data_IF_749123697784
#
_entry.id   IF_749123697784
#
_cell.length_a   1.000
_cell.length_b   1.000
_cell.length_c   1.000
_cell.angle_alpha   90.00
_cell.angle_beta   90.00
_cell.angle_gamma   90.00
#
_symmetry.space_group_name_H-M   'P 1'
#
loop_
_entity.id
_entity.type
_entity.pdbx_description
1 polymer ?
#
# COMPACT_ATOMS: atom_id res chain seq x y z
N UNK A 1 22.19 9.21 9.15
CA UNK A 1 21.96 8.29 9.64
C UNK A 1 20.45 7.70 9.33
N UNK A 2 20.61 6.41 8.43
CA UNK A 2 18.96 5.83 8.07
C UNK A 2 18.49 5.62 9.31
N UNK A 3 16.97 5.35 9.37
CA UNK A 3 15.93 5.20 10.24
C UNK A 3 15.98 3.22 10.08
N UNK A 4 16.33 2.73 11.06
CA UNK A 4 15.87 1.46 11.52
C UNK A 4 14.82 0.86 11.85
N UNK A 5 13.93 -0.27 11.34
CA UNK A 5 12.56 -0.60 11.27
C UNK A 5 12.73 -1.95 12.11
N UNK A 6 12.05 -1.98 13.53
CA UNK A 6 11.88 -3.34 13.78
C UNK A 6 11.12 -4.02 14.36
N UNK A 7 10.49 -4.92 14.15
CA UNK A 7 9.09 -5.75 14.98
C UNK A 7 9.34 -5.96 16.25
N UNK A 8 8.57 -5.91 17.18
CA UNK A 8 8.90 -5.96 18.81
C UNK A 8 7.51 -7.06 18.91
N UNK A 9 7.74 -8.12 19.82
CA UNK A 9 6.22 -8.50 20.55
C UNK A 9 5.66 -7.81 21.13
N UNK A 10 4.63 -8.61 22.10
CA UNK A 10 3.99 -7.87 23.23
C UNK A 10 4.90 -8.11 24.50
N UNK A 11 5.67 -8.52 24.39
CA UNK A 11 6.72 -7.96 25.78
C UNK A 11 7.74 -7.74 25.22
N UNK A 12 8.02 -6.63 24.06
CA UNK A 12 8.71 -5.29 23.97
C UNK A 12 10.09 -6.50 23.60
N UNK A 13 10.06 -7.45 22.83
CA UNK A 13 11.25 -8.05 22.85
C UNK A 13 11.44 -7.59 21.04
N UNK A 14 12.67 -7.89 20.30
CA UNK A 14 12.96 -7.22 18.98
C UNK A 14 12.66 -8.97 18.08
N UNK A 15 11.68 -8.83 17.75
CA UNK A 15 11.42 -10.33 16.58
C UNK A 15 11.74 -10.40 15.14
N UNK A 16 12.08 -9.30 14.75
CA UNK A 16 12.42 -9.11 13.36
C UNK A 16 13.20 -8.02 13.05
N UNK A 17 13.73 -7.94 12.31
CA UNK A 17 14.54 -6.81 11.79
C UNK A 17 14.08 -6.05 10.29
N UNK A 18 13.44 -5.22 9.85
CA UNK A 18 12.66 -5.21 8.44
C UNK A 18 14.06 -4.19 7.79
N UNK A 19 15.36 -3.95 8.43
CA UNK A 19 16.22 -3.51 7.41
C UNK A 19 16.13 -1.68 7.58
N UNK A 20 17.32 -1.22 7.41
CA UNK A 20 17.30 0.43 7.59
C UNK A 20 17.09 0.99 6.18
N UNK A 21 16.79 2.68 6.05
CA UNK A 21 16.41 3.20 4.77
C UNK A 21 15.76 4.44 4.82
N UNK A 22 15.28 5.25 4.38
CA UNK A 22 15.13 6.75 4.23
C UNK A 22 13.37 6.54 4.72
N UNK A 23 13.20 5.99 6.12
CA UNK A 23 11.76 6.16 6.15
C UNK A 23 11.32 6.71 7.66
N UNK A 24 10.10 7.06 7.69
CA UNK A 24 9.64 8.05 8.83
C UNK A 24 8.13 7.22 9.11
N UNK A 25 7.47 6.63 8.10
CA UNK A 25 6.45 5.98 8.56
C UNK A 25 6.17 4.81 8.35
N UNK A 26 5.31 4.26 9.66
CA UNK A 26 4.66 2.88 9.53
C UNK A 26 3.42 2.60 9.34
N UNK A 27 2.86 1.97 8.67
CA UNK A 27 1.37 1.60 8.51
C UNK A 27 0.77 0.08 8.57
N UNK A 28 0.35 -0.27 9.36
CA UNK A 28 -0.35 -1.80 9.06
C UNK A 28 -1.07 -1.68 8.74
N UNK A 29 -1.87 -3.17 8.07
CA UNK A 29 -2.98 -3.66 7.65
C UNK A 29 -4.05 -3.46 8.81
N UNK A 30 -5.33 -3.60 8.36
CA UNK A 30 -6.24 -4.30 9.56
C UNK A 30 -6.32 -5.56 9.88
N UNK A 31 -6.25 -6.38 9.48
CA UNK A 31 -5.86 -7.67 9.67
C UNK A 31 -4.33 -7.82 10.51
N UNK A 32 -3.47 -6.82 10.70
CA UNK A 32 -2.12 -7.23 11.26
C UNK A 32 -1.27 -8.35 9.87
N UNK A 33 -1.70 -8.97 9.07
CA UNK A 33 -1.17 -9.42 7.96
C UNK A 33 -0.26 -8.40 7.29
N UNK A 34 -0.13 -7.94 6.42
CA UNK A 34 0.57 -6.69 5.86
C UNK A 34 0.77 -5.61 6.48
N UNK A 35 2.23 -5.23 6.07
CA UNK A 35 2.73 -3.94 6.57
C UNK A 35 3.47 -2.86 5.70
N UNK A 36 3.34 -1.53 5.72
CA UNK A 36 3.94 -0.90 4.51
C UNK A 36 4.66 0.24 5.41
N UNK A 37 6.17 0.62 5.13
CA UNK A 37 7.20 1.46 5.75
C UNK A 37 7.33 2.10 4.67
N UNK A 38 6.69 3.27 4.96
CA UNK A 38 7.53 4.21 4.00
C UNK A 38 8.60 5.71 4.26
N UNK A 39 8.61 6.43 3.21
CA UNK A 39 9.34 7.77 3.70
C UNK A 39 8.76 8.66 3.03
N UNK A 40 8.09 9.80 3.65
CA UNK A 40 7.23 10.84 2.95
C UNK A 40 7.75 12.42 3.14
N UNK A 41 7.35 13.15 2.58
CA UNK A 41 7.45 14.40 2.78
C UNK A 41 9.14 14.61 2.15
N UNK A 42 10.08 15.20 2.93
CA UNK A 42 11.43 15.68 2.30
C UNK A 42 12.05 14.17 1.49
N UNK A 43 11.96 12.84 2.08
CA UNK A 43 12.68 11.80 2.02
C UNK A 43 11.84 11.23 0.09
N UNK A 44 12.31 10.51 -0.37
CA UNK A 44 12.44 9.80 -1.84
C UNK A 44 11.45 9.47 -1.94
N UNK A 45 10.28 9.15 -1.70
CA UNK A 45 8.99 8.47 -2.04
C UNK A 45 8.93 6.92 -1.60
N UNK A 46 9.88 6.19 -1.12
CA UNK A 46 10.06 4.93 -0.87
C UNK A 46 8.99 4.08 0.20
N UNK A 47 8.27 3.08 -0.41
CA UNK A 47 6.72 2.46 -0.28
C UNK A 47 7.21 0.70 -0.54
N UNK A 48 7.41 0.79 0.51
CA UNK A 48 7.86 -0.94 0.76
C UNK A 48 6.92 -2.09 1.77
N UNK A 49 6.61 -2.74 1.08
CA UNK A 49 5.27 -3.62 1.64
C UNK A 49 6.24 -5.02 2.06
N UNK A 50 5.41 -5.45 3.07
CA UNK A 50 5.78 -6.50 3.72
C UNK A 50 4.95 -7.50 3.81
N UNK A 51 4.80 -8.64 4.13
CA UNK A 51 3.99 -10.02 4.62
C UNK A 51 4.58 -10.76 6.04
N UNK A 52 3.70 -10.24 7.21
CA UNK A 52 4.19 -11.10 8.28
C UNK A 52 3.59 -12.26 7.73
N UNK A 53 4.63 -13.53 8.16
CA UNK A 53 4.27 -14.69 7.84
C UNK A 53 4.24 -15.46 9.41
N UNK A 54 3.97 -16.50 9.51
CA UNK A 54 3.82 -17.55 10.85
C UNK A 54 5.01 -17.12 11.54
N UNK A 55 5.07 -17.66 13.15
CA UNK A 55 6.07 -17.10 14.00
C UNK A 55 7.04 -15.96 14.21
N UNK A 56 6.61 -15.04 13.38
CA UNK A 56 6.30 -13.26 13.23
C UNK A 56 7.85 -13.13 12.61
N UNK A 57 8.56 -13.74 11.39
CA UNK A 57 8.85 -13.75 10.22
C UNK A 57 8.47 -12.34 9.35
N UNK A 58 9.25 -12.13 8.83
CA UNK A 58 8.14 -10.88 7.75
C UNK A 58 9.50 -11.10 6.48
N UNK A 59 8.40 -11.38 5.28
CA UNK A 59 8.93 -10.81 3.70
C UNK A 59 8.71 -9.92 3.15
N UNK A 60 9.49 -9.43 2.35
CA UNK A 60 9.41 -8.48 1.73
C UNK A 60 8.73 -8.66 0.64
N UNK A 61 7.31 -8.35 -0.18
CA UNK A 61 6.51 -8.65 -0.92
C UNK A 61 6.51 -7.88 -2.16
N UNK A 62 6.53 -6.67 -2.13
CA UNK A 62 6.93 -5.44 -3.25
C UNK A 62 7.77 -4.02 -2.77
N UNK A 63 8.12 -3.45 -3.47
CA UNK A 63 8.45 -2.01 -3.43
C UNK A 63 7.87 -0.84 -4.26
N UNK A 64 7.97 0.16 -4.05
CA UNK A 64 7.54 0.90 -5.25
C UNK A 64 8.07 2.62 -4.87
N UNK A 65 7.46 3.60 -5.39
CA UNK A 65 7.59 4.90 -5.08
C UNK A 65 6.37 5.19 -5.10
N UNK A 66 5.95 6.48 -4.33
CA UNK A 66 5.45 7.58 -4.12
C UNK A 66 5.16 8.16 -3.43
N UNK A 67 5.72 9.80 -3.72
CA UNK A 67 5.47 10.87 -3.49
C UNK A 67 4.55 11.58 -2.75
N UNK A 68 4.38 11.60 -1.29
CA UNK A 68 3.08 11.65 -0.47
C UNK A 68 3.34 11.93 0.53
N UNK A 69 2.73 12.85 1.53
CA UNK A 69 2.43 13.40 3.18
C UNK A 69 2.38 12.01 3.93
N UNK A 70 1.09 11.64 3.27
CA UNK A 70 0.15 10.71 4.45
C UNK A 70 0.21 9.52 3.40
N UNK A 71 -0.36 8.18 4.35
CA UNK A 71 -0.78 7.29 3.44
C UNK A 71 -1.17 6.31 4.35
N UNK A 72 -2.55 5.57 3.75
CA UNK A 72 -3.41 4.60 4.99
C UNK A 72 -3.45 3.50 4.25
N UNK A 73 -4.18 2.21 5.02
CA UNK A 73 -4.44 1.13 4.15
C UNK A 73 -6.42 1.33 4.17
N UNK A 74 -6.77 0.78 2.89
CA UNK A 74 -8.45 0.33 3.01
C UNK A 74 -8.88 -0.32 4.13
N UNK A 75 -9.70 -0.24 4.57
CA UNK A 75 -10.89 -0.86 5.57
C UNK A 75 -10.48 -2.53 4.83
N UNK A 76 -10.83 -2.56 3.81
CA UNK A 76 -10.08 -4.27 2.99
C UNK A 76 -9.40 -4.57 3.17
N UNK A 77 -8.21 -4.06 3.99
CA UNK A 77 -6.76 -4.28 3.76
C UNK A 77 -6.13 -5.05 2.61
N UNK A 78 -6.89 -3.93 1.35
CA UNK A 78 -6.28 -4.80 -0.03
C UNK A 78 -5.78 -3.71 -0.44
N UNK A 79 -5.96 -2.48 -0.46
CA UNK A 79 -5.24 -1.33 -1.12
C UNK A 79 -4.79 -0.46 0.10
N UNK A 80 -3.53 0.33 -0.53
CA UNK A 80 -2.85 1.45 0.03
C UNK A 80 -2.95 2.61 -0.21
N UNK A 81 -3.97 3.84 -0.07
CA UNK A 81 -4.03 5.00 -0.21
C UNK A 81 -2.61 6.18 -0.27
N UNK A 82 -2.31 6.50 -0.93
CA UNK A 82 -0.82 7.49 -0.57
C UNK A 82 -2.21 8.81 -1.08
N UNK A 83 -1.47 9.74 -0.02
CA UNK A 83 -2.15 11.61 -0.87
C UNK A 83 -1.08 12.25 -0.22
N UNK A 84 -1.15 13.20 -1.59
CA UNK A 84 -0.55 14.70 -1.58
C UNK A 84 -1.46 15.69 -0.76
N UNK A 85 -1.22 16.47 0.15
CA UNK A 85 -2.47 17.65 0.71
C UNK A 85 -1.49 18.71 1.08
N UNK A 86 -2.40 19.73 0.68
CA UNK A 86 -1.77 21.25 1.53
C UNK A 86 -2.70 21.31 2.49
N UNK A 87 -2.20 22.24 3.48
CA UNK A 87 -1.54 23.21 3.17
C UNK A 87 0.33 22.97 3.59
N UNK A 88 0.45 21.56 3.95
CA UNK A 88 1.93 20.52 4.17
C UNK A 88 2.24 20.28 2.56
N UNK A 89 2.00 19.98 1.65
CA UNK A 89 2.54 20.27 0.09
C UNK A 89 2.12 20.92 -0.92
N UNK A 90 1.88 21.97 -1.34
CA UNK A 90 1.00 22.77 -1.83
C UNK A 90 1.11 22.48 -3.56
N UNK A 91 2.09 21.88 -3.78
CA UNK A 91 2.18 21.54 -5.07
C UNK A 91 2.39 19.54 -5.79
N UNK A 92 1.47 19.44 -7.01
CA UNK A 92 0.87 18.27 -7.21
C UNK A 92 0.24 17.56 -6.15
N UNK A 93 -0.89 17.94 -5.94
CA UNK A 93 -1.83 17.77 -5.12
C UNK A 93 -2.57 16.40 -5.64
N UNK A 94 -2.53 15.24 -4.85
CA UNK A 94 -3.07 14.05 -5.74
C UNK A 94 -3.33 12.82 -4.52
N UNK A 95 -4.29 12.06 -5.03
CA UNK A 95 -4.42 10.47 -4.20
C UNK A 95 -4.16 9.95 -5.03
N UNK A 96 -3.11 8.50 -4.25
CA UNK A 96 -3.04 7.67 -5.44
C UNK A 96 -3.29 6.47 -4.58
N UNK A 97 -3.97 5.16 -5.08
CA UNK A 97 -4.07 3.96 -4.48
C UNK A 97 -3.07 2.64 -5.39
N UNK A 98 -2.37 2.40 -4.23
CA UNK A 98 -1.52 1.03 -4.78
C UNK A 98 -2.38 -0.28 -4.56
N UNK A 99 -2.18 -1.70 -4.98
CA UNK A 99 -2.55 -2.71 -3.54
C UNK A 99 -1.26 -3.17 -3.30
N UNK A 100 -0.68 -4.03 -1.99
CA UNK A 100 -0.18 -4.70 -1.42
C UNK A 100 1.10 -5.08 -2.61
N UNK A 101 1.13 -5.61 -3.34
CA UNK A 101 2.22 -5.55 -4.46
C UNK A 101 2.65 -4.40 -4.85
N UNK A 102 2.62 -3.72 -4.89
CA UNK A 102 3.33 -2.38 -5.25
C UNK A 102 2.81 -1.35 -6.82
N UNK A 103 1.43 -2.28 -7.03
CA UNK A 103 0.69 -1.61 -8.66
C UNK A 103 0.26 -0.60 -8.28
N UNK A 104 0.35 0.67 -9.14
CA UNK A 104 -0.65 1.49 -8.67
C UNK A 104 -1.92 1.39 -9.52
N UNK A 105 -3.17 1.35 -8.67
CA UNK A 105 -4.57 0.51 -9.48
C UNK A 105 -5.01 2.24 -10.42
N UNK A 106 -4.69 3.96 -9.22
CA UNK A 106 -6.13 4.97 -9.75
C UNK A 106 -4.76 5.92 -8.99
N UNK A 107 -5.44 7.01 -9.73
CA UNK A 107 -4.44 8.38 -9.54
C UNK A 107 -5.35 9.54 -10.04
N UNK A 108 -6.17 10.38 -9.15
CA UNK A 108 -6.19 11.52 -9.19
C UNK A 108 -5.76 12.78 -8.72
N UNK A 109 -5.90 13.46 -9.35
CA UNK A 109 -4.87 14.56 -9.63
C UNK A 109 -5.95 15.95 -8.87
N UNK A 110 -5.20 16.93 -8.05
CA UNK A 110 -6.38 18.37 -7.76
C UNK A 110 -5.14 19.80 -7.66
N UNK A 111 -6.18 20.37 -8.21
CA UNK A 111 -5.51 21.94 -7.54
C UNK A 111 -5.09 21.99 -6.11
N UNK A 112 -6.30 21.60 -5.35
CA UNK A 112 -5.76 21.88 -3.72
C UNK A 112 -6.80 20.73 -3.60
N UNK A 113 -6.01 20.07 -2.80
CA UNK A 113 -6.53 18.77 -2.00
C UNK A 113 -5.86 19.04 -0.03
N UNK A 114 -7.17 18.95 0.99
CA UNK A 114 -6.90 19.01 1.78
C UNK A 114 -6.81 18.06 2.96
N UNK A 115 -7.51 16.85 2.48
CA UNK A 115 -7.55 15.65 3.46
C UNK A 115 -7.95 14.74 2.19
N UNK A 116 -7.43 13.47 2.68
CA UNK A 116 -8.04 11.79 2.06
C UNK A 116 -8.21 11.27 3.02
N UNK A 117 -9.27 10.47 2.92
CA UNK A 117 -9.20 9.24 3.59
C UNK A 117 -9.98 8.29 3.14
N UNK A 118 -9.73 6.68 3.84
CA UNK A 118 -10.75 5.78 3.30
C UNK A 118 -12.26 5.90 4.22
N UNK A 119 -13.22 5.84 3.10
CA UNK A 119 -14.61 5.77 4.29
C UNK A 119 -14.56 4.10 5.41
N UNK A 120 -14.71 4.96 6.51
CA UNK A 120 -14.44 4.10 7.73
C UNK A 120 -15.32 2.67 7.51
N UNK A 121 -14.85 1.42 8.04
CA UNK A 121 -15.78 0.25 8.17
C UNK A 121 -16.22 -0.20 9.08
N UNK A 122 -17.32 -0.90 10.07
CA UNK A 122 -17.44 -0.97 11.34
C UNK A 122 -16.29 -2.20 11.38
N UNK A 123 -15.69 -3.18 12.42
CA UNK A 123 -15.55 -3.98 12.60
C UNK A 123 -16.34 -5.47 12.08
N UNK A 124 -15.73 -6.56 11.29
CA UNK A 124 -16.72 -7.88 10.86
C UNK A 124 -16.76 -7.29 9.53
N UNK A 125 -17.42 -6.14 8.45
CA UNK A 125 -17.23 -5.64 7.12
C UNK A 125 -16.92 -6.62 6.12
N UNK A 126 -15.24 -6.52 6.66
CA UNK A 126 -14.78 -7.42 5.48
C UNK A 126 -13.56 -8.75 6.19
N UNK A 127 -13.75 -9.80 5.53
CA UNK A 127 -12.50 -10.99 5.85
C UNK A 127 -11.57 -10.90 5.80
N UNK A 128 -10.66 -11.21 6.20
CA UNK A 128 -9.13 -11.61 6.43
C UNK A 128 -8.82 -12.44 5.05
N UNK A 129 -9.01 -11.78 3.74
CA UNK A 129 -8.85 -12.79 2.45
C UNK A 129 -7.83 -13.35 2.41
N UNK A 130 -7.27 -14.62 1.68
CA UNK A 130 -5.92 -14.73 1.39
C UNK A 130 -5.31 -14.03 0.37
N UNK A 131 -3.72 -13.77 0.41
CA UNK A 131 -3.11 -13.35 -0.73
C UNK A 131 -3.96 -13.62 -2.03
N UNK A 132 -4.52 -12.35 -2.74
CA UNK A 132 -4.61 -12.13 -4.34
C UNK A 132 -4.01 -12.50 -4.82
N UNK A 133 -4.05 -13.94 -6.31
CA UNK A 133 -3.06 -14.26 -6.85
C UNK A 133 -2.12 -13.03 -7.62
N UNK A 134 -1.07 -12.92 -8.01
CA UNK A 134 -0.56 -12.36 -8.80
C UNK A 134 -1.19 -12.57 -9.98
N UNK A 135 -1.35 -11.33 -11.16
CA UNK A 135 -1.59 -11.35 -11.94
C UNK A 135 -0.30 -12.33 -12.55
N UNK A 136 -0.52 -13.37 -13.60
CA UNK A 136 0.73 -13.87 -14.48
C UNK A 136 1.28 -12.79 -15.38
N UNK A 137 2.46 -12.37 -15.62
CA UNK A 137 2.63 -10.50 -15.64
C UNK A 137 2.97 -9.70 -15.16
N UNK A 138 2.88 -9.34 -14.24
CA UNK A 138 3.56 -8.01 -13.10
C UNK A 138 4.70 -8.67 -12.91
N UNK A 139 5.82 -8.85 -13.41
CA UNK A 139 7.25 -8.74 -12.86
C UNK A 139 7.72 -7.49 -12.45
N UNK A 140 8.10 -7.64 -11.29
CA UNK A 140 9.02 -6.78 -10.47
C UNK A 140 10.13 -7.39 -11.30
N UNK A 141 11.27 -6.70 -11.98
CA UNK A 141 12.48 -7.17 -13.04
C UNK A 141 13.32 -8.36 -12.15
N UNK A 142 12.88 -9.08 -12.92
CA UNK A 142 14.13 -10.33 -13.04
C UNK A 142 13.64 -10.97 -14.29
N UNK A 143 14.63 -11.11 -15.02
CA UNK A 143 14.37 -11.60 -16.61
C UNK A 143 14.10 -13.27 -16.71
N UNK A 144 13.56 -13.65 -18.28
CA UNK A 144 13.63 -14.36 -18.69
C UNK A 144 12.31 -15.09 -19.52
N UNK A 145 12.27 -15.08 -20.74
CA UNK A 145 11.05 -15.06 -21.46
C UNK A 145 10.50 -16.26 -21.61
N UNK A 146 9.17 -16.26 -22.77
CA UNK A 146 8.26 -17.30 -22.66
C UNK A 146 6.77 -17.30 -23.41
N UNK A 147 6.45 -17.35 -24.05
CA UNK A 147 4.86 -16.86 -24.24
C UNK A 147 3.84 -17.96 -24.20
N UNK A 148 2.78 -16.97 -24.46
CA UNK A 148 1.92 -18.10 -24.85
C UNK A 148 0.46 -17.95 -23.91
N UNK A 149 -1.16 -17.71 -24.43
CA UNK A 149 -2.29 -18.01 -24.13
C UNK A 149 -3.41 -17.23 -23.37
N UNK A 150 -3.97 -16.53 -24.33
CA UNK A 150 -5.01 -15.39 -24.09
C UNK A 150 -5.72 -16.11 -23.64
N UNK A 151 -6.55 -15.54 -22.30
CA UNK A 151 -7.56 -16.20 -21.64
C UNK A 151 -8.99 -14.97 -21.18
N UNK A 152 -9.81 -14.86 -21.59
CA UNK A 152 -11.02 -13.85 -21.24
C UNK A 152 -10.98 -13.44 -20.16
N UNK A 153 -11.18 -12.19 -20.09
CA UNK A 153 -11.57 -11.45 -18.66
C UNK A 153 -13.13 -11.84 -18.18
N UNK A 154 -13.44 -11.44 -16.61
CA UNK A 154 -14.47 -11.65 -16.12
C UNK A 154 -15.55 -9.93 -16.64
N UNK A 155 -16.71 -10.04 -16.58
CA UNK A 155 -17.53 -8.58 -16.37
C UNK A 155 -17.02 -7.93 -15.28
N UNK A 156 -16.88 -6.49 -15.79
CA UNK A 156 -16.43 -5.17 -14.49
C UNK A 156 -18.20 -4.68 -13.70
N UNK A 157 -17.92 -5.21 -12.76
CA UNK A 157 -18.92 -4.53 -11.47
C UNK A 157 -19.28 -2.88 -11.86
N UNK A 158 -20.39 -2.50 -12.11
CA UNK A 158 -20.77 -0.83 -12.69
C UNK A 158 -20.69 -0.54 -11.48
N UNK A 159 -19.66 0.54 -11.18
CA UNK A 159 -19.16 1.57 -9.98
C UNK A 159 -21.11 2.28 -10.25
N UNK A 160 -21.04 2.75 -8.61
CA UNK A 160 -22.32 3.54 -8.38
C UNK A 160 -21.82 5.16 -8.73
N UNK A 161 -22.93 5.46 -9.38
CA UNK A 161 -23.10 7.43 -9.86
C UNK A 161 -23.92 7.56 -8.76
N UNK A 162 -23.81 8.51 -7.65
CA UNK A 162 -24.89 9.24 -7.03
C UNK A 162 -25.82 9.81 -7.93
N UNK A 163 -27.02 9.72 -7.62
CA UNK A 163 -27.71 10.88 -8.12
C UNK A 163 -27.01 12.36 -8.23
N UNK A 164 -27.34 13.12 -9.31
CA UNK A 164 -27.20 14.69 -9.16
C UNK A 164 -28.34 15.16 -8.09
N UNK A 165 -28.55 15.95 -7.23
CA UNK A 165 -29.30 17.32 -6.53
C UNK A 165 -28.89 18.35 -6.83
#
# INVERSE_FOLDING_TARGET
>A
MPAKVTLFDDKCKPVYDLGGGPYNTVIWNPFGRFLAIAGFGNLPGDLVFWSKLNKGACKQIAATRSEAVNASWSPCGRYVMTSTVAPRLRVDNNVKVFTYYGEKVAEKKFDVLLEAQWLPAPSGTFEDRPASPRAAGSSGAAGGGGGGGAAAAPPRAAGYSPADA
#
